data_IF_600866578480
#
_entry.id   IF_600866578480
#
_cell.length_a   1.000
_cell.length_b   1.000
_cell.length_c   1.000
_cell.angle_alpha   90.00
_cell.angle_beta   90.00
_cell.angle_gamma   90.00
#
_symmetry.space_group_name_H-M   'P 1'
#
loop_
_entity.id
_entity.type
_entity.pdbx_description
1 polymer ?
#
# COMPACT_ATOMS: atom_id res chain seq x y z
N UNK A 1 -0.67 -4.27 4.82
CA UNK A 1 -1.89 -4.16 5.25
C UNK A 1 -2.58 -3.10 6.22
N UNK A 2 -0.95 -3.13 7.66
CA UNK A 2 -0.79 -2.54 8.65
C UNK A 2 -1.60 -0.60 7.94
N UNK A 3 -2.19 -0.02 8.85
CA UNK A 3 -3.14 0.99 8.61
C UNK A 3 -2.43 2.35 8.70
N UNK A 4 -1.00 2.18 9.42
CA UNK A 4 0.03 3.25 9.58
C UNK A 4 0.74 3.54 8.12
N UNK A 5 0.20 2.89 6.90
CA UNK A 5 0.95 2.85 6.07
C UNK A 5 -0.32 3.28 4.62
N UNK A 6 -1.58 3.33 5.13
CA UNK A 6 -2.85 3.78 4.52
C UNK A 6 -2.54 4.96 3.72
N UNK A 7 -1.77 6.11 4.40
CA UNK A 7 -1.56 7.43 3.32
C UNK A 7 -0.85 7.09 2.53
N UNK A 8 0.17 5.92 2.63
CA UNK A 8 1.73 6.04 1.71
C UNK A 8 1.99 7.16 0.33
N UNK A 9 0.53 6.71 -0.40
CA UNK A 9 0.94 6.85 -1.92
C UNK A 9 1.02 8.79 -1.59
N UNK A 10 -0.66 9.28 -0.83
CA UNK A 10 -0.84 10.74 -0.87
C UNK A 10 0.17 11.66 -0.23
N UNK A 11 0.30 10.97 1.20
CA UNK A 11 1.12 11.79 1.92
C UNK A 11 2.91 11.48 2.38
N UNK A 12 2.96 10.12 2.57
CA UNK A 12 4.56 10.07 2.36
C UNK A 12 5.56 10.00 1.02
N UNK A 13 4.91 9.57 -0.08
CA UNK A 13 5.57 9.68 -1.26
C UNK A 13 4.79 11.46 -2.13
N UNK A 14 3.81 11.66 -1.74
CA UNK A 14 2.78 12.62 -2.13
C UNK A 14 2.63 12.54 -3.98
N UNK A 15 2.65 10.99 -4.28
CA UNK A 15 2.00 10.90 -5.62
C UNK A 15 0.61 10.79 -6.13
N UNK A 16 0.19 11.56 -6.88
CA UNK A 16 -1.01 11.28 -7.51
C UNK A 16 -1.81 10.60 -7.82
N UNK A 17 -2.35 10.03 -6.79
CA UNK A 17 -3.09 9.15 -6.15
C UNK A 17 -3.69 7.83 -7.73
N UNK A 18 -4.03 8.44 -9.18
CA UNK A 18 -4.69 8.01 -9.78
C UNK A 18 -3.82 7.53 -11.13
N UNK A 19 -2.12 7.65 -10.91
CA UNK A 19 -0.83 7.09 -11.26
C UNK A 19 -0.37 6.41 -10.62
N UNK A 20 -0.82 5.46 -9.47
CA UNK A 20 -0.24 4.53 -8.30
C UNK A 20 -0.99 3.62 -8.04
N UNK A 21 -1.19 2.49 -9.07
CA UNK A 21 -1.62 1.16 -8.29
C UNK A 21 -1.57 0.77 -7.15
N UNK A 22 -1.99 1.02 -6.38
CA UNK A 22 -1.53 0.45 -4.69
C UNK A 22 -2.02 -0.93 -4.51
N UNK A 23 -1.56 -1.67 -4.07
CA UNK A 23 -1.98 -2.93 -3.50
C UNK A 23 -1.17 -3.28 -1.63
N UNK A 24 -2.17 -3.76 -1.15
CA UNK A 24 -1.55 -4.23 0.20
C UNK A 24 -1.88 -5.25 0.95
N UNK A 25 -0.42 -6.27 1.18
CA UNK A 25 -0.81 -7.26 1.82
C UNK A 25 -0.34 -7.23 3.13
N UNK A 26 0.13 -8.48 3.96
CA UNK A 26 0.26 -8.57 5.43
C UNK A 26 2.04 -8.91 4.74
N UNK A 27 2.82 -8.42 5.58
CA UNK A 27 4.28 -8.33 5.62
C UNK A 27 4.85 -7.52 4.01
N UNK A 28 3.86 -7.07 3.48
CA UNK A 28 4.04 -6.85 1.70
C UNK A 28 4.19 -8.00 0.85
N UNK A 29 3.43 -9.06 1.20
CA UNK A 29 3.86 -10.32 1.05
C UNK A 29 2.35 -10.69 -0.37
N UNK A 30 2.98 -9.50 -1.58
CA UNK A 30 2.24 -9.24 -2.67
C UNK A 30 2.07 -10.67 -3.41
N UNK A 31 0.91 -10.65 -4.13
CA UNK A 31 0.33 -11.74 -4.89
C UNK A 31 1.31 -11.98 -6.23
N UNK A 32 2.04 -12.68 -6.68
CA UNK A 32 3.08 -12.67 -7.72
C UNK A 32 2.18 -12.80 -8.87
N UNK A 33 1.53 -14.01 -9.07
CA UNK A 33 0.80 -13.93 -10.41
C UNK A 33 -0.41 -13.01 -10.73
N UNK A 34 -0.94 -12.77 -9.93
CA UNK A 34 -1.99 -11.05 -9.69
C UNK A 34 -1.42 -10.15 -10.12
N UNK A 35 0.32 -9.90 -10.07
CA UNK A 35 1.06 -9.01 -10.40
C UNK A 35 1.68 -9.21 -12.09
N UNK A 36 1.79 -10.72 -12.70
CA UNK A 36 2.21 -10.81 -13.69
C UNK A 36 0.75 -11.00 -14.57
N UNK A 37 -0.47 -11.24 -14.24
CA UNK A 37 -1.45 -10.44 -14.96
C UNK A 37 -1.90 -9.01 -14.98
N UNK A 38 -1.31 -8.36 -13.93
CA UNK A 38 -1.48 -6.40 -14.11
C UNK A 38 -0.52 -6.33 -15.10
N UNK A 39 0.79 -6.83 -15.66
CA UNK A 39 1.61 -6.37 -16.07
C UNK A 39 1.65 -6.64 -17.71
N UNK A 40 0.84 -8.26 -18.21
CA UNK A 40 0.25 -8.49 -19.46
C UNK A 40 -0.79 -7.28 -19.51
N UNK A 41 -1.88 -7.11 -19.21
CA UNK A 41 -2.61 -6.13 -18.96
C UNK A 41 -2.26 -4.83 -19.33
N UNK A 42 -1.25 -4.26 -18.95
CA UNK A 42 -0.30 -3.00 -18.90
C UNK A 42 0.48 -3.19 -20.26
N UNK A 43 1.26 -4.17 -20.51
CA UNK A 43 2.07 -3.73 -22.10
C UNK A 43 1.01 -4.63 -22.89
N UNK A 44 -0.07 -4.76 -23.05
CA UNK A 44 -1.19 -5.18 -23.88
C UNK A 44 -1.64 -4.29 -24.08
N UNK A 45 -1.86 -3.08 -23.05
CA UNK A 45 -3.00 -1.80 -23.70
C UNK A 45 -1.87 -0.83 -24.02
N UNK A 46 0.00 -1.14 -23.99
CA UNK A 46 0.44 -0.63 -24.87
C UNK A 46 1.17 -0.76 -26.19
N UNK A 47 0.72 -2.10 -26.36
CA UNK A 47 0.91 -2.56 -27.49
C UNK A 47 -0.47 -2.05 -28.50
N UNK A 48 -1.62 -2.19 -27.92
CA UNK A 48 -2.73 -2.21 -28.67
C UNK A 48 -3.67 -0.60 -29.13
N UNK A 49 -3.28 0.54 -27.75
CA UNK A 49 -3.93 1.40 -27.54
C UNK A 49 -2.45 2.64 -27.45
N UNK A 50 -1.61 2.30 -27.48
CA UNK A 50 -0.31 3.30 -26.93
C UNK A 50 0.08 3.93 -25.74
N UNK A 51 -1.22 3.38 -24.95
CA UNK A 51 -1.29 3.67 -24.08
C UNK A 51 -0.56 2.79 -22.60
N UNK A 52 0.14 3.80 -21.54
CA UNK A 52 0.52 5.86 -21.52
C UNK A 52 1.15 5.51 -22.76
N UNK A 53 2.00 5.34 -23.16
CA UNK A 53 2.85 5.21 -23.90
C UNK A 53 2.87 3.69 -25.23
N UNK A 54 3.56 4.24 -26.65
CA UNK A 54 3.66 2.87 -27.36
C UNK A 54 4.77 1.84 -26.52
N UNK A 55 4.59 0.57 -27.26
CA UNK A 55 5.31 -0.73 -27.10
C UNK A 55 7.32 -0.52 -27.41
N UNK A 56 7.16 0.64 -28.21
CA UNK A 56 8.38 0.89 -29.02
C UNK A 56 9.51 1.84 -28.00
N UNK A 57 8.67 2.25 -27.01
CA UNK A 57 9.14 3.13 -25.92
C UNK A 57 10.44 2.76 -24.75
N UNK A 58 11.34 2.84 -23.96
CA UNK A 58 12.31 2.24 -23.49
C UNK A 58 11.48 2.63 -22.56
N UNK A 59 10.56 1.99 -21.89
CA UNK A 59 10.17 2.09 -20.49
C UNK A 59 9.36 1.04 -20.08
N UNK A 60 9.89 0.89 -18.74
CA UNK A 60 9.82 -0.66 -18.29
C UNK A 60 8.59 -0.72 -16.93
N UNK A 61 7.53 -1.39 -16.56
CA UNK A 61 6.95 -1.12 -15.40
C UNK A 61 7.63 -1.32 -13.82
N UNK A 62 7.37 -0.80 -13.49
CA UNK A 62 7.77 -0.24 -11.65
C UNK A 62 7.30 -0.68 -10.91
N UNK A 63 7.72 -1.91 -10.23
CA UNK A 63 7.01 -2.57 -8.45
C UNK A 63 8.29 -1.84 -7.51
N UNK A 64 7.30 -1.19 -6.85
CA UNK A 64 7.89 -0.67 -5.45
C UNK A 64 7.04 -1.83 -4.88
N UNK A 65 7.99 -2.39 -3.71
CA UNK A 65 7.48 -2.31 -2.10
C UNK A 65 7.59 -1.37 -1.15
N UNK A 66 6.74 -1.62 -0.38
CA UNK A 66 6.85 -0.58 1.69
C UNK A 66 7.12 -1.59 2.47
N UNK A 67 8.15 -2.11 3.07
CA UNK A 67 8.35 -2.48 4.04
C UNK A 67 8.07 -1.48 5.30
N UNK A 68 7.74 -2.29 6.43
CA UNK A 68 7.83 -0.79 7.59
C UNK A 68 8.74 -1.54 9.09
N UNK A 69 8.92 -0.35 9.38
CA UNK A 69 9.06 -0.59 11.04
C UNK A 69 8.90 0.83 11.95
N UNK A 70 9.32 0.89 13.46
CA UNK A 70 9.21 1.69 14.29
C UNK A 70 10.52 1.75 14.61
N UNK A 71 11.02 3.05 14.75
CA UNK A 71 12.56 3.53 15.54
C UNK A 71 12.31 3.93 17.05
N UNK A 72 10.87 3.93 17.39
CA UNK A 72 10.30 4.36 18.47
C UNK A 72 10.35 3.05 19.64
N UNK A 73 9.96 1.69 18.90
CA UNK A 73 9.69 0.72 19.50
C UNK A 73 9.90 -0.55 19.04
N UNK A 74 11.03 -0.80 18.33
CA UNK A 74 11.44 -1.33 17.22
C UNK A 74 11.12 -3.25 17.20
N UNK A 75 11.18 -3.95 18.47
CA UNK A 75 10.98 -5.00 19.09
C UNK A 75 9.49 -5.18 19.12
N UNK A 76 8.37 -4.03 18.88
CA UNK A 76 7.07 -4.35 19.29
C UNK A 76 5.98 -4.03 17.91
N UNK A 77 6.69 -2.52 17.41
CA UNK A 77 5.72 -1.78 16.64
C UNK A 77 5.91 -1.90 15.51
N UNK A 78 6.78 -2.47 15.11
CA UNK A 78 7.30 -2.90 13.31
C UNK A 78 6.68 -3.79 12.77
N UNK A 79 6.49 -4.45 11.73
CA UNK A 79 5.66 -5.45 11.07
C UNK A 79 5.54 -6.37 11.89
N UNK A 80 4.64 -6.94 12.55
CA UNK A 80 3.84 -7.54 12.72
C UNK A 80 4.08 -9.02 12.04
N UNK A 81 3.84 -9.01 10.44
CA UNK A 81 3.83 -10.40 10.00
C UNK A 81 5.39 -11.04 10.28
N UNK A 82 6.34 -9.78 10.38
CA UNK A 82 8.00 -10.52 10.32
C UNK A 82 8.04 -10.58 11.70
N UNK A 83 7.70 -10.44 13.01
CA UNK A 83 7.90 -10.39 14.39
C UNK A 83 8.45 -9.27 14.50
N UNK A 84 8.14 -8.33 14.06
CA UNK A 84 8.47 -6.84 14.33
C UNK A 84 10.35 -6.92 14.32
N UNK A 85 10.80 -7.74 13.09
CA UNK A 85 12.08 -7.92 12.71
C UNK A 85 12.18 -6.90 11.12
N UNK A 86 12.69 -5.82 11.51
CA UNK A 86 12.98 -4.56 10.58
C UNK A 86 13.96 -5.37 9.34
N UNK A 87 14.53 -6.17 9.75
CA UNK A 87 15.68 -6.78 8.67
C UNK A 87 15.16 -7.66 7.93
N UNK A 88 14.13 -8.89 8.29
CA UNK A 88 12.92 -10.05 8.11
C UNK A 88 12.35 -8.82 6.85
N UNK A 89 11.57 -8.09 7.44
CA UNK A 89 10.68 -7.08 6.59
C UNK A 89 11.08 -6.88 5.40
N UNK A 90 12.85 -6.43 5.86
CA UNK A 90 13.40 -5.69 3.88
C UNK A 90 13.85 -7.07 3.35
N UNK A 91 13.92 -8.04 3.79
CA UNK A 91 14.33 -9.04 3.31
C UNK A 91 13.33 -9.92 2.22
N UNK A 92 11.69 -10.04 2.75
CA UNK A 92 10.85 -10.34 2.62
C UNK A 92 10.33 -9.71 1.42
N UNK A 93 10.58 -8.64 1.64
CA UNK A 93 10.18 -7.20 1.01
C UNK A 93 10.75 -7.08 -0.77
N UNK A 94 12.09 -7.33 -0.75
CA UNK A 94 13.48 -7.98 -1.66
C UNK A 94 12.64 -9.02 -2.48
N UNK A 95 12.67 -10.09 -1.63
CA UNK A 95 12.88 -11.34 -2.01
C UNK A 95 11.49 -11.21 -3.14
N UNK A 96 10.21 -10.53 -2.48
CA UNK A 96 8.89 -10.99 -3.35
C UNK A 96 9.31 -9.77 -4.50
N UNK A 97 9.71 -9.05 -4.33
CA UNK A 97 10.46 -7.99 -5.92
C UNK A 97 11.08 -8.92 -6.96
N UNK A 98 12.20 -9.67 -6.11
CA UNK A 98 12.85 -10.11 -7.06
C UNK A 98 12.32 -11.28 -7.74
N UNK A 99 11.42 -12.28 -6.97
CA UNK A 99 9.93 -12.95 -7.13
C UNK A 99 9.54 -13.01 -8.54
N UNK A 100 9.26 -11.40 -8.43
CA UNK A 100 7.84 -11.31 -9.56
C UNK A 100 8.97 -11.01 -10.91
N UNK A 101 10.30 -10.21 -10.61
CA UNK A 101 11.08 -9.59 -12.11
C UNK A 101 11.32 -10.91 -12.75
N UNK A 102 11.65 -12.18 -11.54
CA UNK A 102 12.11 -13.67 -12.15
C UNK A 102 10.67 -14.50 -13.20
N UNK A 103 9.21 -14.03 -12.31
CA UNK A 103 8.24 -14.48 -12.84
C UNK A 103 8.20 -14.12 -14.42
N UNK A 104 8.57 -12.52 -14.59
CA UNK A 104 8.18 -11.73 -15.63
C UNK A 104 9.56 -12.41 -16.53
N UNK A 105 10.54 -12.31 -16.68
CA UNK A 105 11.77 -12.51 -17.39
C UNK A 105 11.64 -13.79 -17.60
N UNK A 106 11.20 -15.42 -17.37
CA UNK A 106 11.24 -16.51 -17.25
C UNK A 106 10.21 -16.80 -18.22
N UNK A 107 8.58 -16.57 -17.74
CA UNK A 107 7.47 -16.96 -18.74
C UNK A 107 7.03 -15.83 -19.89
N UNK A 108 8.11 -14.64 -20.32
CA UNK A 108 8.10 -14.01 -21.41
C UNK A 108 8.97 -13.99 -21.90
N UNK A 109 9.03 -13.75 -23.37
CA UNK A 109 10.41 -14.01 -24.30
C UNK A 109 11.06 -12.57 -24.56
N UNK A 110 12.47 -12.27 -25.12
CA UNK A 110 12.41 -11.18 -26.09
C UNK A 110 12.86 -10.28 -25.05
N UNK A 111 13.18 -10.67 -23.75
CA UNK A 111 14.40 -9.47 -23.01
C UNK A 111 13.24 -8.91 -21.87
N UNK A 112 11.91 -9.26 -21.87
CA UNK A 112 10.68 -8.86 -21.12
C UNK A 112 11.67 -9.06 -19.75
N UNK A 113 11.39 -7.21 -18.81
CA UNK A 113 11.96 -7.04 -17.40
C UNK A 113 11.10 -6.33 -16.88
N UNK A 114 11.37 -5.71 -15.49
CA UNK A 114 10.44 -4.81 -14.82
C UNK A 114 11.95 -3.84 -14.13
N UNK A 115 11.15 -2.83 -13.77
CA UNK A 115 12.02 -1.86 -12.93
C UNK A 115 11.97 -2.16 -11.43
N UNK A 116 12.75 -2.32 -10.26
CA UNK A 116 12.23 -2.95 -9.07
C UNK A 116 12.91 -1.66 -7.81
N UNK A 117 12.36 -1.15 -7.02
CA UNK A 117 12.28 -0.20 -5.72
C UNK A 117 12.32 -0.83 -4.73
N UNK A 118 12.73 -0.71 -3.38
CA UNK A 118 12.48 -1.07 -1.99
C UNK A 118 12.42 0.08 -1.02
N UNK A 119 11.45 0.41 -0.60
CA UNK A 119 11.12 1.65 0.11
C UNK A 119 11.23 1.08 1.83
N UNK A 120 11.65 1.32 2.85
CA UNK A 120 11.24 1.34 4.26
C UNK A 120 10.55 2.47 4.74
N UNK A 121 9.67 2.66 5.50
CA UNK A 121 8.99 3.52 5.87
C UNK A 121 9.06 2.88 7.87
N UNK A 122 9.17 4.51 8.28
CA UNK A 122 9.18 5.02 9.77
C UNK A 122 7.99 4.79 10.14
N UNK A 123 6.93 4.10 10.72
CA UNK A 123 5.69 4.56 10.86
C UNK A 123 5.86 5.56 12.28
N UNK A 124 6.59 5.82 12.80
CA UNK A 124 7.13 6.93 13.90
C UNK A 124 7.01 8.26 13.61
N UNK A 125 7.98 8.26 12.43
CA UNK A 125 8.39 9.76 11.71
C UNK A 125 7.57 9.66 10.46
N UNK A 126 7.26 8.43 9.71
CA UNK A 126 6.80 8.70 8.46
C UNK A 126 7.95 9.18 7.52
N UNK A 127 9.04 9.29 8.32
CA UNK A 127 10.26 8.89 7.13
C UNK A 127 11.25 7.50 6.58
N UNK A 128 11.41 7.75 5.71
CA UNK A 128 12.09 6.59 4.56
C UNK A 128 13.23 6.61 4.91
N UNK A 129 13.52 4.86 4.15
CA UNK A 129 14.61 4.49 3.36
C UNK A 129 14.33 4.11 2.17
N UNK A 130 14.95 4.72 1.30
CA UNK A 130 15.23 4.40 -0.01
C UNK A 130 16.31 3.11 -0.77
N UNK A 131 15.87 2.36 -1.27
CA UNK A 131 16.98 1.73 -1.55
C UNK A 131 17.30 1.64 -2.63
N UNK A 132 18.23 2.07 -3.32
CA UNK A 132 18.47 2.77 -4.77
C UNK A 132 18.90 1.65 -5.30
N UNK A 133 18.34 1.23 -6.89
CA UNK A 133 19.19 0.01 -7.26
C UNK A 133 20.41 0.31 -8.24
N UNK A 134 21.24 -0.66 -8.46
CA UNK A 134 22.22 0.20 -9.09
C UNK A 134 21.94 0.18 -10.76
N UNK A 135 23.05 -0.32 -11.74
CA UNK A 135 22.60 -0.45 -13.09
C UNK A 135 22.24 -1.70 -13.66
N UNK A 136 22.21 -2.55 -13.05
CA UNK A 136 21.72 -3.63 -13.21
C UNK A 136 20.18 -4.12 -12.48
N UNK A 137 20.12 -3.51 -11.81
CA UNK A 137 18.64 -3.26 -11.05
C UNK A 137 18.73 -3.90 -9.80
N UNK A 138 19.84 -4.34 -9.45
CA UNK A 138 20.18 -5.45 -8.24
C UNK A 138 19.56 -3.89 -6.77
N UNK A 139 19.15 -4.42 -5.56
CA UNK A 139 19.35 -3.85 -4.40
C UNK A 139 19.45 -4.43 -3.00
N UNK A 140 20.91 -3.76 -2.68
CA UNK A 140 21.47 -3.90 -1.96
C UNK A 140 21.01 -3.67 -0.17
N UNK A 141 20.74 -4.48 0.60
CA UNK A 141 19.68 -3.93 1.98
C UNK A 141 20.73 -2.98 2.76
N UNK A 142 21.52 -3.10 2.67
CA UNK A 142 22.64 -2.33 3.55
C UNK A 142 22.69 -0.83 3.06
N UNK A 143 22.51 -0.46 1.65
CA UNK A 143 22.36 0.85 1.09
C UNK A 143 21.23 1.54 0.35
N UNK A 144 21.13 2.25 1.74
CA UNK A 144 19.84 3.13 1.43
C UNK A 144 20.11 4.68 1.90
N UNK A 145 19.41 5.70 1.15
CA UNK A 145 19.06 7.20 1.27
C UNK A 145 18.22 7.50 2.90
N UNK A 146 18.51 7.58 4.30
CA UNK A 146 17.43 8.17 4.86
C UNK A 146 16.92 9.30 4.85
N UNK A 147 15.94 9.51 4.86
CA UNK A 147 14.66 10.46 4.64
C UNK A 147 15.12 11.51 5.64
N UNK A 148 14.93 10.98 7.02
CA UNK A 148 15.28 12.07 8.04
C UNK A 148 17.15 12.48 8.11
N UNK A 149 18.16 11.34 7.96
CA UNK A 149 18.85 12.14 7.89
C UNK A 149 19.36 13.22 7.27
N UNK A 150 18.38 12.99 6.01
CA UNK A 150 18.85 14.02 4.43
C UNK A 150 18.10 15.41 5.50
N UNK A 151 16.48 15.46 6.01
CA UNK A 151 15.82 16.22 6.70
C UNK A 151 16.95 17.49 7.20
N UNK A 152 17.85 16.39 8.53
CA UNK A 152 18.13 16.80 9.29
C UNK A 152 19.30 17.96 9.01
N UNK A 153 19.67 17.61 8.04
CA UNK A 153 21.28 18.30 7.19
C UNK A 153 20.73 19.26 6.02
N UNK A 154 19.27 19.16 5.56
CA UNK A 154 19.13 20.35 4.60
C UNK A 154 17.63 20.92 4.94
N UNK A 155 16.90 21.08 5.88
CA UNK A 155 16.51 21.58 6.83
C UNK A 155 16.94 23.43 6.92
N UNK A 156 18.00 23.71 7.22
CA UNK A 156 18.05 25.31 6.91
C UNK A 156 19.15 25.88 5.56
N UNK A 157 19.63 24.68 4.66
CA UNK A 157 19.52 24.87 3.41
C UNK A 157 18.69 25.56 2.42
N UNK A 158 19.34 26.33 1.41
CA UNK A 158 18.17 26.94 0.37
C UNK A 158 18.24 25.04 -0.54
N UNK A 159 17.10 25.44 -1.49
CA UNK A 159 16.23 24.81 -2.14
C UNK A 159 17.43 23.91 -3.11
N UNK A 160 18.19 24.71 -3.81
CA UNK A 160 18.96 24.32 -4.76
C UNK A 160 20.06 23.33 -3.91
N UNK A 161 20.56 23.63 -2.83
CA UNK A 161 21.74 23.04 -1.53
C UNK A 161 21.14 22.12 -1.35
N UNK A 162 19.62 21.70 -0.80
CA UNK A 162 18.49 20.40 -0.85
C UNK A 162 18.84 19.48 -1.94
N UNK A 163 18.56 20.15 -3.29
CA UNK A 163 18.46 19.00 -4.22
C UNK A 163 19.90 18.54 -4.42
N UNK A 164 20.84 19.13 -4.50
CA UNK A 164 22.32 18.93 -4.93
C UNK A 164 22.60 17.86 -4.04
N UNK A 165 22.49 18.15 -2.53
CA UNK A 165 22.52 17.28 -1.41
C UNK A 165 21.68 15.77 -1.66
N UNK A 166 20.51 15.47 -1.92
CA UNK A 166 20.27 14.54 -2.10
C UNK A 166 20.05 13.92 -3.38
N UNK A 167 20.97 14.79 -4.58
CA UNK A 167 21.05 13.98 -5.86
C UNK A 167 22.88 13.39 -5.38
N UNK A 168 23.55 13.75 -5.13
CA UNK A 168 24.73 13.30 -4.33
C UNK A 168 24.48 12.13 -3.02
N UNK A 169 24.09 11.94 -2.26
CA UNK A 169 23.22 11.01 -1.12
C UNK A 169 23.02 9.79 -2.19
N UNK A 170 22.08 9.85 -3.42
CA UNK A 170 21.69 9.11 -4.46
C UNK A 170 23.12 8.07 -5.02
N UNK A 171 23.90 9.39 -5.80
CA UNK A 171 24.94 8.79 -6.04
C UNK A 171 25.71 8.31 -5.64
N UNK A 172 25.85 8.76 -4.08
CA UNK A 172 27.34 8.05 -3.09
C UNK A 172 26.67 6.49 -2.81
N UNK A 173 25.26 6.34 -2.56
CA UNK A 173 24.68 5.11 -2.07
C UNK A 173 24.75 4.31 -3.30
N UNK A 174 24.56 4.73 -4.72
CA UNK A 174 24.29 4.00 -6.14
C UNK A 174 25.16 4.46 -6.78
N UNK A 175 26.42 4.53 -6.92
CA UNK A 175 26.95 5.14 -8.28
C UNK A 175 26.87 5.21 -10.17
N UNK A 176 26.31 3.81 -10.24
CA UNK A 176 26.15 3.70 -11.26
C UNK A 176 24.43 3.46 -11.63
N UNK A 177 23.65 3.63 -10.88
CA UNK A 177 21.95 4.01 -10.91
C UNK A 177 21.92 4.62 -12.17
N UNK A 178 20.85 4.11 -12.62
CA UNK A 178 19.94 4.77 -13.80
C UNK A 178 19.28 6.33 -13.70
N UNK A 179 19.70 7.22 -14.41
CA UNK A 179 19.29 8.17 -14.64
C UNK A 179 17.96 8.44 -14.08
N UNK A 180 16.93 7.61 -14.83
CA UNK A 180 15.41 8.02 -14.86
C UNK A 180 15.15 7.32 -13.31
N UNK A 181 15.82 6.25 -12.48
CA UNK A 181 15.65 5.71 -10.98
C UNK A 181 16.44 6.54 -10.30
N UNK A 182 17.01 7.55 -10.95
CA UNK A 182 17.70 8.51 -9.60
C UNK A 182 16.62 9.66 -9.85
N UNK A 183 16.49 9.97 -10.75
CA UNK A 183 15.42 11.48 -10.74
C UNK A 183 14.16 10.96 -9.91
N UNK A 184 13.70 9.60 -9.92
CA UNK A 184 12.75 9.44 -9.54
C UNK A 184 12.95 9.00 -7.91
N UNK A 185 13.69 8.50 -7.62
CA UNK A 185 14.22 8.71 -6.22
C UNK A 185 14.46 10.07 -5.31
N UNK A 186 14.77 10.63 -6.34
CA UNK A 186 14.96 12.17 -5.56
C UNK A 186 13.81 12.51 -5.54
N UNK A 187 13.12 12.55 -6.30
CA UNK A 187 11.60 12.98 -6.53
C UNK A 187 10.98 12.53 -5.15
N UNK A 188 10.79 11.03 -4.65
CA UNK A 188 10.38 10.71 -3.86
C UNK A 188 10.96 11.12 -2.55
N UNK A 189 12.44 11.25 -2.31
CA UNK A 189 13.09 11.54 -0.98
C UNK A 189 12.54 13.14 -0.86
N UNK A 190 12.20 14.37 -1.76
CA UNK A 190 11.93 15.81 -1.56
C UNK A 190 10.47 15.94 -0.99
N UNK A 191 9.73 15.04 -1.94
CA UNK A 191 8.20 14.87 -1.32
C UNK A 191 8.26 14.49 0.25
N UNK A 192 8.99 13.45 1.06
CA UNK A 192 8.67 13.22 1.95
C UNK A 192 9.34 13.81 2.97
N UNK A 193 10.49 14.90 2.45
CA UNK A 193 10.94 15.87 3.33
C UNK A 193 10.04 16.70 4.26
N UNK A 194 8.54 17.07 3.17
CA UNK A 194 7.40 17.51 3.48
C UNK A 194 6.24 16.95 4.64
N UNK A 195 6.55 15.90 4.11
CA UNK A 195 5.74 14.75 5.15
C UNK A 195 6.35 14.46 6.67
N UNK A 196 7.58 14.49 6.29
CA UNK A 196 8.32 14.63 8.01
C UNK A 196 8.14 15.93 8.50
N UNK A 197 8.13 16.74 8.21
CA UNK A 197 7.77 18.23 8.68
C UNK A 197 6.61 18.31 8.96
N UNK A 198 5.68 17.84 8.24
CA UNK A 198 4.37 17.66 8.62
C UNK A 198 4.11 16.85 9.83
N UNK A 199 4.72 15.74 10.50
CA UNK A 199 4.70 15.24 11.61
C UNK A 199 5.43 15.72 12.49
N UNK A 200 6.35 16.64 12.42
CA UNK A 200 7.11 17.14 13.30
C UNK A 200 6.69 18.82 13.84
N UNK A 201 5.91 19.00 13.00
CA UNK A 201 4.55 20.27 12.80
C UNK A 201 3.90 20.23 14.09
N UNK A 202 3.69 18.84 13.92
CA UNK A 202 2.06 18.44 14.18
C UNK A 202 1.65 17.90 15.45
N UNK A 203 2.79 16.72 15.58
CA UNK A 203 3.02 15.64 17.01
C UNK A 203 4.58 16.02 17.19
N UNK A 204 5.48 16.90 16.85
CA UNK A 204 6.90 16.51 17.59
C UNK A 204 7.67 15.76 16.92
N UNK A 205 8.61 15.15 17.88
CA UNK A 205 9.84 14.27 16.97
C UNK A 205 9.45 12.59 16.64
N UNK A 206 7.72 12.17 17.01
CA UNK A 206 7.27 11.23 16.29
C UNK A 206 5.67 11.47 16.64
N UNK A 207 4.82 10.54 16.13
CA UNK A 207 3.78 10.76 16.13
C UNK A 207 3.32 9.74 17.46
N UNK A 208 2.02 10.79 18.41
CA UNK A 208 1.96 10.06 19.49
C UNK A 208 1.31 8.53 19.96
N UNK A 209 0.64 7.79 18.62
CA UNK A 209 0.24 6.63 18.47
C UNK A 209 0.92 5.87 17.58
N UNK A 210 2.19 5.52 18.42
CA UNK A 210 2.84 4.52 17.81
C UNK A 210 2.32 3.27 16.93
N UNK A 211 1.43 2.32 17.57
CA UNK A 211 0.64 1.40 17.24
C UNK A 211 -0.92 1.50 16.40
N UNK A 212 -0.95 0.29 16.31
CA UNK A 212 -2.49 0.53 15.63
C UNK A 212 -3.92 1.22 16.16
N UNK A 213 -4.60 1.87 15.73
CA UNK A 213 -5.63 2.30 15.98
C UNK A 213 -6.65 2.61 14.98
N UNK A 214 -6.89 1.66 13.81
CA UNK A 214 -7.50 1.67 13.00
C UNK A 214 -8.77 1.50 13.32
N UNK A 215 -9.95 2.41 12.48
CA UNK A 215 -11.40 2.41 12.46
C UNK A 215 -12.38 1.18 12.10
N UNK A 216 -11.83 1.16 10.87
CA UNK A 216 -12.64 -0.27 9.91
C UNK A 216 -11.75 -1.13 9.37
N UNK A 217 -11.70 -2.39 8.94
CA UNK A 217 -11.56 -3.23 8.09
C UNK A 217 -12.17 -2.95 6.94
N UNK A 218 -11.11 -2.48 5.87
CA UNK A 218 -11.16 -3.06 4.66
C UNK A 218 -10.62 -4.36 3.51
N UNK A 219 -11.85 -4.71 3.31
CA UNK A 219 -11.87 -5.84 2.22
C UNK A 219 -12.57 -5.99 1.22
N UNK A 220 -11.42 -6.56 0.50
CA UNK A 220 -11.68 -6.89 -1.49
C UNK A 220 -10.41 -5.97 -1.92
N UNK A 221 -11.69 -5.08 -2.76
CA UNK A 221 -10.34 -4.22 -3.39
C UNK A 221 -9.82 -2.92 -2.62
N UNK A 222 -8.86 -1.94 -2.73
CA UNK A 222 -8.48 -0.78 -2.04
C UNK A 222 -8.84 0.41 -2.15
N UNK A 223 -8.96 0.94 -1.33
CA UNK A 223 -9.41 2.58 -1.01
C UNK A 223 -8.87 3.26 -1.81
N UNK A 224 -8.80 3.39 -2.79
CA UNK A 224 -8.01 5.16 -3.79
C UNK A 224 -8.32 6.44 -3.05
N UNK A 225 -9.75 6.77 -2.36
CA UNK A 225 -10.37 7.84 -2.29
C UNK A 225 -10.13 8.30 -0.62
N UNK A 226 -9.56 7.59 0.05
CA UNK A 226 -9.49 7.87 1.72
C UNK A 226 -7.98 7.02 2.29
N UNK A 227 -7.07 7.84 2.18
CA UNK A 227 -5.62 7.77 1.96
C UNK A 227 -5.40 8.26 3.56
N UNK A 228 -5.39 7.61 4.93
CA UNK A 228 -5.44 8.26 5.98
C UNK A 228 -4.77 7.56 6.79
N UNK A 229 -3.70 7.98 7.53
CA UNK A 229 -2.66 7.10 8.30
C UNK A 229 -3.71 6.49 9.45
N UNK A 230 -3.86 4.85 10.24
CA UNK A 230 -4.47 4.98 11.16
C UNK A 230 -6.29 4.88 10.53
N UNK A 231 -6.42 4.95 9.24
CA UNK A 231 -7.95 5.06 9.38
C UNK A 231 -9.01 4.02 8.99
N UNK A 232 -7.95 2.86 8.10
CA UNK A 232 -8.15 1.47 8.02
C UNK A 232 -7.39 0.42 7.92
N UNK A 233 -7.59 -0.85 8.29
CA UNK A 233 -6.64 -2.01 8.09
C UNK A 233 -6.98 -2.73 6.71
N UNK A 234 -6.11 -2.85 5.72
CA UNK A 234 -6.52 -3.19 5.05
C UNK A 234 -5.88 -4.85 4.15
N UNK A 235 -6.81 -5.50 3.77
CA UNK A 235 -6.86 -7.13 3.61
C UNK A 235 -7.51 -7.27 2.09
N UNK A 236 -6.08 -7.12 0.92
CA UNK A 236 -6.72 -7.16 -0.32
C UNK A 236 -7.05 -8.58 -0.30
N UNK A 237 -8.38 -9.05 -1.04
CA UNK A 237 -8.88 -10.88 -1.27
C UNK A 237 -9.40 -10.03 -2.22
N UNK A 238 -9.77 -11.58 -3.18
CA UNK A 238 -11.02 -12.25 -4.06
C UNK A 238 -11.91 -12.46 -3.13
N UNK A 239 -11.18 -14.13 -2.51
CA UNK A 239 -11.97 -14.87 -1.85
C UNK A 239 -11.54 -14.57 -0.46
N UNK A 240 -12.43 -15.18 1.08
CA UNK A 240 -11.58 -15.15 2.30
C UNK A 240 -10.70 -16.40 2.43
N UNK A 241 -11.22 -17.23 1.77
CA UNK A 241 -10.03 -18.37 1.58
C UNK A 241 -8.63 -18.26 1.39
N UNK A 242 -8.66 -17.36 0.36
CA UNK A 242 -7.27 -17.01 -0.50
C UNK A 242 -6.88 -15.74 1.07
N UNK A 243 -7.28 -15.29 1.38
CA UNK A 243 -6.89 -14.68 2.24
C UNK A 243 -7.04 -14.13 4.33
N UNK A 244 -7.30 -15.62 4.20
CA UNK A 244 -7.52 -16.02 5.91
C UNK A 244 -6.79 -15.14 6.70
N UNK A 245 -5.26 -15.27 6.43
CA UNK A 245 -3.88 -15.00 7.08
C UNK A 245 -4.32 -13.48 7.29
N UNK A 246 -4.57 -12.54 6.10
CA UNK A 246 -4.68 -11.27 6.44
C UNK A 246 -6.05 -10.72 7.35
N UNK A 247 -7.23 -11.23 6.58
CA UNK A 247 -8.32 -11.35 7.46
C UNK A 247 -8.51 -11.50 8.84
N UNK A 248 -8.01 -12.44 9.67
CA UNK A 248 -7.47 -13.31 11.18
C UNK A 248 -6.58 -12.41 11.60
N UNK A 249 -5.52 -11.60 11.06
CA UNK A 249 -4.82 -10.40 11.38
C UNK A 249 -5.37 -9.18 11.78
N UNK A 250 -6.35 -8.82 10.94
CA UNK A 250 -7.59 -7.33 11.35
C UNK A 250 -8.44 -7.61 12.26
N UNK A 251 -8.74 -9.11 12.68
CA UNK A 251 -9.88 -9.66 13.36
C UNK A 251 -8.72 -9.41 15.00
N UNK A 252 -8.13 -10.07 15.17
CA UNK A 252 -6.87 -9.80 16.26
C UNK A 252 -6.91 -8.47 16.62
N UNK A 253 -6.08 -7.02 15.96
CA UNK A 253 -5.99 -5.83 15.54
C UNK A 253 -7.85 -5.14 16.54
N UNK A 254 -8.74 -5.43 15.69
CA UNK A 254 -10.14 -4.97 16.64
C UNK A 254 -10.50 -5.78 17.69
N UNK A 255 -10.10 -6.66 17.58
CA UNK A 255 -10.26 -7.40 19.04
C UNK A 255 -9.69 -6.40 20.66
N UNK A 256 -8.37 -6.14 20.23
CA UNK A 256 -8.23 -4.86 21.32
C UNK A 256 -8.21 -3.75 20.71
N UNK A 257 -8.50 -3.50 19.94
CA UNK A 257 -9.19 -1.59 19.79
C UNK A 257 -10.28 -1.57 20.08
N UNK A 258 -11.83 -2.89 19.93
CA UNK A 258 -12.87 -2.39 20.15
C UNK A 258 -13.22 -3.29 20.61
N UNK A 259 -13.63 -4.89 20.53
CA UNK A 259 -14.18 -5.84 21.00
C UNK A 259 -13.75 -6.15 22.52
N UNK A 260 -12.92 -5.90 23.16
CA UNK A 260 -12.08 -5.61 24.65
C UNK A 260 -12.84 -4.14 25.13
N UNK A 261 -13.44 -3.76 24.50
CA UNK A 261 -13.99 -2.45 25.24
C UNK A 261 -15.38 -2.47 24.81
N UNK A 262 -16.25 -3.66 24.34
CA UNK A 262 -17.72 -3.69 24.12
C UNK A 262 -18.21 -3.05 22.88
N UNK A 263 -17.52 -2.80 21.49
CA UNK A 263 -17.61 -1.73 20.26
C UNK A 263 -17.31 -3.01 19.53
N UNK A 264 -18.47 -3.11 18.05
CA UNK A 264 -17.93 -3.94 17.29
C UNK A 264 -16.99 -3.72 16.22
N UNK A 265 -17.28 -4.74 15.65
CA UNK A 265 -15.34 -4.56 14.65
C UNK A 265 -16.36 -4.33 13.34
N UNK A 266 -16.28 -2.99 12.58
CA UNK A 266 -16.84 -2.37 11.12
C UNK A 266 -15.54 -3.09 10.04
N UNK A 267 -16.37 -3.64 9.03
CA UNK A 267 -15.94 -4.03 8.06
C UNK A 267 -16.70 -3.50 6.57
N UNK A 268 -16.00 -2.86 5.73
CA UNK A 268 -16.02 -2.41 4.74
C UNK A 268 -15.62 -3.37 3.37
N UNK A 269 -16.89 -4.49 3.24
CA UNK A 269 -16.23 -4.79 1.58
C UNK A 269 -16.68 -4.50 0.35
N UNK A 270 -15.66 -4.40 -0.12
CA UNK A 270 -15.63 -3.63 -1.50
C UNK A 270 -14.83 -4.54 -2.60
N UNK A 271 -16.01 -4.22 -3.92
CA UNK A 271 -15.71 -4.68 -5.10
C UNK A 271 -15.54 -3.39 -6.19
N UNK A 272 -14.89 -3.56 -6.90
CA UNK A 272 -14.68 -2.94 -8.33
C UNK A 272 -14.96 -2.92 -9.74
N UNK A 273 -16.15 -2.38 -10.07
CA UNK A 273 -16.58 -3.41 -11.75
C UNK A 273 -15.99 -2.28 -12.88
N UNK A 274 -15.86 -2.79 -14.21
CA UNK A 274 -15.55 -2.30 -15.31
C UNK A 274 -17.54 -1.65 -16.13
N UNK A 275 -18.23 -0.64 -15.85
CA UNK A 275 -19.12 -0.56 -16.40
C UNK A 275 -19.63 -0.70 -17.46
N UNK A 276 -18.58 -0.52 -18.60
CA UNK A 276 -18.61 -1.20 -20.38
C UNK A 276 -18.61 -2.96 -20.18
N UNK A 277 -18.38 -3.62 -19.11
CA UNK A 277 -18.66 -4.73 -19.42
C UNK A 277 -19.58 -5.28 -18.96
N UNK A 278 -20.67 -6.44 -19.63
CA UNK A 278 -22.02 -6.41 -19.50
C UNK A 278 -22.14 -7.62 -18.33
N UNK A 279 -23.10 -7.35 -17.44
CA UNK A 279 -23.29 -7.82 -15.89
C UNK A 279 -21.93 -7.76 -15.25
N UNK A 280 -21.41 -6.89 -15.38
CA UNK A 280 -19.77 -6.69 -14.50
C UNK A 280 -20.77 -6.03 -13.34
N UNK A 281 -21.43 -5.46 -12.82
CA UNK A 281 -22.18 -4.65 -11.50
C UNK A 281 -22.69 -5.90 -11.15
N UNK A 282 -23.72 -6.65 -11.49
CA UNK A 282 -23.83 -7.74 -10.92
C UNK A 282 -22.87 -8.97 -10.27
N UNK A 283 -21.86 -9.22 -11.22
CA UNK A 283 -20.71 -9.91 -10.73
C UNK A 283 -20.29 -9.44 -9.44
N UNK A 284 -19.85 -8.29 -9.25
CA UNK A 284 -19.39 -7.15 -8.56
C UNK A 284 -20.33 -7.56 -7.13
N UNK A 285 -21.50 -7.19 -7.33
CA UNK A 285 -22.69 -7.59 -6.41
C UNK A 285 -22.10 -8.95 -5.99
N UNK A 286 -22.57 -9.77 -6.17
CA UNK A 286 -22.22 -10.96 -5.94
C UNK A 286 -21.13 -11.55 -5.18
N UNK A 287 -19.81 -10.77 -5.57
CA UNK A 287 -18.89 -10.82 -5.13
C UNK A 287 -18.99 -10.63 -3.63
N UNK A 288 -19.68 -9.02 -3.06
CA UNK A 288 -19.55 -8.58 -1.85
C UNK A 288 -20.41 -9.55 -1.24
N UNK A 289 -21.16 -10.18 -1.79
CA UNK A 289 -22.26 -11.15 -1.06
C UNK A 289 -21.55 -12.26 -0.44
N UNK A 290 -21.04 -12.85 -2.04
CA UNK A 290 -20.24 -14.22 -1.42
C UNK A 290 -18.85 -13.72 -0.42
N UNK A 291 -18.20 -12.98 -0.35
CA UNK A 291 -17.32 -12.40 1.05
C UNK A 291 -17.90 -12.19 2.43
N UNK A 292 -18.93 -11.68 2.34
CA UNK A 292 -19.81 -10.93 3.29
C UNK A 292 -20.68 -12.50 4.11
N UNK A 293 -20.78 -13.17 3.28
CA UNK A 293 -21.11 -14.72 3.82
C UNK A 293 -19.92 -15.17 4.77
N UNK A 294 -18.86 -15.54 3.60
CA UNK A 294 -17.82 -16.08 4.68
C UNK A 294 -17.27 -15.76 5.51
N UNK A 295 -17.12 -14.22 5.84
CA UNK A 295 -16.90 -13.45 6.80
C UNK A 295 -17.67 -13.63 7.94
N UNK A 296 -18.79 -13.80 7.56
CA UNK A 296 -20.01 -14.01 8.75
C UNK A 296 -19.57 -15.71 9.45
N UNK A 297 -19.46 -16.31 8.27
CA UNK A 297 -19.47 -18.05 8.55
C UNK A 297 -18.24 -18.32 9.86
N UNK A 298 -16.86 -17.79 9.11
CA UNK A 298 -15.68 -17.42 9.72
C UNK A 298 -15.61 -16.93 11.15
N UNK A 299 -16.51 -15.37 11.32
CA UNK A 299 -16.39 -14.82 12.78
C UNK A 299 -18.20 -15.28 13.30
N UNK A 300 -18.59 -16.48 13.11
CA UNK A 300 -20.07 -16.66 13.35
C UNK A 300 -20.35 -16.13 14.97
N UNK A 301 -19.08 -16.58 15.96
CA UNK A 301 -19.42 -15.88 17.04
C UNK A 301 -19.60 -14.61 17.63
N UNK A 302 -18.85 -13.37 16.66
CA UNK A 302 -18.89 -12.67 16.98
C UNK A 302 -20.13 -11.84 16.21
N UNK A 303 -20.08 -12.66 14.75
CA UNK A 303 -21.54 -12.19 14.14
C UNK A 303 -22.91 -12.33 14.94
N UNK A 304 -22.97 -13.40 15.56
CA UNK A 304 -23.96 -13.86 16.55
C UNK A 304 -24.13 -13.22 17.99
N UNK A 305 -22.84 -12.33 18.21
CA UNK A 305 -23.55 -11.47 19.18
C UNK A 305 -23.59 -9.98 18.88
N UNK A 306 -23.54 -9.66 17.68
CA UNK A 306 -23.86 -8.63 16.82
C UNK A 306 -22.89 -7.93 16.90
N UNK A 307 -21.25 -8.47 17.13
CA UNK A 307 -20.18 -7.49 17.84
C UNK A 307 -19.26 -7.31 16.08
N UNK A 308 -20.16 -8.23 14.86
CA UNK A 308 -19.24 -7.67 13.52
C UNK A 308 -20.52 -7.30 12.98
N UNK A 309 -20.31 -5.99 12.36
CA UNK A 309 -20.81 -5.07 10.74
C UNK A 309 -20.04 -4.79 9.65
N UNK A 310 -20.99 -5.42 8.76
CA UNK A 310 -20.51 -5.54 7.59
C UNK A 310 -21.48 -4.19 6.52
N UNK A 311 -20.43 -3.48 6.11
CA UNK A 311 -21.38 -2.91 4.78
C UNK A 311 -20.37 -3.00 3.61
N UNK A 312 -21.48 -3.42 2.86
CA UNK A 312 -21.00 -3.77 1.15
C UNK A 312 -21.26 -2.60 0.24
N UNK A 313 -20.29 -2.00 -0.30
CA UNK A 313 -19.58 -1.48 -1.37
C UNK A 313 -19.44 -1.85 -3.04
N UNK A 314 -19.79 -1.21 -3.69
CA UNK A 314 -18.97 -1.14 -5.25
C UNK A 314 -18.95 -0.08 -6.02
N UNK A 315 -17.94 0.17 -7.04
CA UNK A 315 -17.61 1.47 -7.50
C UNK A 315 -17.52 1.01 -9.25
N UNK A 316 -17.71 1.75 -10.18
CA UNK A 316 -17.45 1.35 -11.78
C UNK A 316 -16.35 2.32 -11.59
N UNK A 317 -14.78 1.43 -11.92
CA UNK A 317 -13.80 2.34 -12.58
C UNK A 317 -13.86 2.77 -13.79
N UNK A 318 -14.79 2.88 -14.47
CA UNK A 318 -14.59 3.41 -16.02
C UNK A 318 -15.12 5.21 -15.89
N UNK A 319 -16.15 5.02 -14.89
CA UNK A 319 -16.92 6.41 -14.87
C UNK A 319 -15.89 7.03 -13.06
N UNK A 320 -15.61 8.33 -13.45
CA UNK A 320 -15.55 9.06 -11.90
C UNK A 320 -16.46 8.87 -11.01
N UNK A 321 -17.36 7.29 -10.91
CA UNK A 321 -18.52 7.46 -9.88
C UNK A 321 -17.90 7.39 -8.67
N UNK A 322 -19.23 7.86 -7.89
CA UNK A 322 -19.06 7.63 -6.12
C UNK A 322 -19.37 5.94 -6.20
N UNK A 323 -18.78 5.94 -4.66
CA UNK A 323 -18.87 4.95 -4.33
C UNK A 323 -20.60 3.93 -3.78
N UNK A 324 -20.52 3.30 -4.52
CA UNK A 324 -21.97 2.85 -4.28
C UNK A 324 -22.65 1.55 -3.24
N UNK A 325 -23.40 2.06 -2.51
CA UNK A 325 -23.73 1.67 -1.08
C UNK A 325 -24.71 0.32 -1.36
N UNK A 326 -24.35 -1.07 -1.33
CA UNK A 326 -25.58 -2.11 -1.70
C UNK A 326 -26.23 -2.73 -0.34
N UNK A 327 -25.61 -2.45 0.84
CA UNK A 327 -26.23 -2.93 2.38
C UNK A 327 -25.23 -2.77 3.21
N UNK A 328 -25.69 -2.68 4.46
CA UNK A 328 -25.04 -2.53 5.45
C UNK A 328 -26.07 -3.47 6.65
N UNK A 329 -25.19 -4.23 7.62
CA UNK A 329 -25.73 -4.83 8.48
C UNK A 329 -26.17 -4.21 9.78
N UNK A 330 -25.65 -2.66 9.57
CA UNK A 330 -26.41 -1.21 11.05
C UNK A 330 -27.50 -1.23 9.76
N UNK A 331 -28.28 -0.86 10.33
CA UNK A 331 -29.45 0.27 10.47
C UNK A 331 -29.37 1.29 10.76
N UNK A 332 -28.99 2.21 10.08
CA UNK A 332 -29.27 3.51 10.50
C UNK A 332 -30.51 4.27 11.20
N UNK A 333 -30.81 4.05 11.63
CA UNK A 333 -32.10 5.40 12.18
C UNK A 333 -32.21 6.76 11.34
N UNK A 334 -33.09 6.61 10.23
CA UNK A 334 -33.02 7.88 10.01
C UNK A 334 -33.82 8.56 10.70
N UNK A 335 -32.62 9.86 11.65
CA UNK A 335 -33.00 10.43 12.21
C UNK A 335 -32.68 11.75 11.34
N UNK A 336 -34.27 12.01 10.18
CA UNK A 336 -33.97 13.26 9.45
C UNK A 336 -33.35 14.07 10.40
N UNK A 337 -32.25 15.14 10.60
CA UNK A 337 -31.58 16.35 10.70
C UNK A 337 -30.01 16.07 10.51
N UNK A 338 -29.30 17.09 10.15
CA UNK A 338 -29.69 18.63 9.64
C UNK A 338 -28.57 18.80 8.32
#
# INVERSE_FOLDING_TARGET
ADGRLAHVIRYVLRMPYRKVRRKSYAGAMFDIDNSVEKWVETEMLRFREGKPNTADKPTRYLKVVAYHYSSVDPLHEGCAAHGSDTQKAAEGGLERLETFKTAVENNFCCGASIDLLLIGLDTDTDSMRVHVPDMDGVIHLDRFVDTLDVYKVTQYGSETEGSDFIANQIRSCSPEVLEGTAKFAAYLIENNLSQIDYVRKNYGDAYPDTGHAERFIGAGIGFEEIQLRNLMYFAYLTTVEEAVADTDVGIKIFTGLNVNKGLPVPIVVRFDYHGQVPGARDRAQQHCERVTRALNERYADLAGQGMLHIMQVVRDCNANAPIEVLGCSVKPKDDGGH
#
